data_IF_207868950112
#
_entry.id   IF_207868950112
#
_cell.length_a   1.000
_cell.length_b   1.000
_cell.length_c   1.000
_cell.angle_alpha   90.00
_cell.angle_beta   90.00
_cell.angle_gamma   90.00
#
_symmetry.space_group_name_H-M   'P 1'
#
loop_
_entity.id
_entity.type
_entity.pdbx_description
1 polymer ?
#
# COMPACT_ATOMS: atom_id res chain seq x y z
N UNK A 1 20.21 -8.55 -6.41
CA UNK A 1 19.21 -8.17 -4.94
C UNK A 1 17.71 -9.19 -5.73
N UNK A 2 17.49 -9.38 -7.25
CA UNK A 2 15.70 -9.72 -7.25
C UNK A 2 15.73 -11.23 -7.20
N UNK A 3 17.14 -11.93 -7.40
CA UNK A 3 16.96 -13.42 -6.69
C UNK A 3 16.40 -13.73 -5.87
N UNK A 4 16.78 -13.41 -4.54
CA UNK A 4 16.54 -13.95 -3.58
C UNK A 4 14.80 -13.63 -2.87
N UNK A 5 14.22 -12.51 -3.80
CA UNK A 5 12.38 -12.74 -3.68
C UNK A 5 12.15 -14.08 -3.86
N UNK A 6 12.10 -14.56 -5.48
CA UNK A 6 11.86 -15.39 -5.88
C UNK A 6 11.72 -17.02 -5.49
N UNK A 7 13.44 -16.90 -4.92
CA UNK A 7 13.55 -18.08 -3.67
C UNK A 7 12.33 -18.50 -3.07
N UNK A 8 11.68 -17.73 -2.16
CA UNK A 8 11.09 -17.24 -0.84
C UNK A 8 9.76 -17.80 -1.00
N UNK A 9 9.54 -17.02 -2.55
CA UNK A 9 8.05 -17.59 -2.98
C UNK A 9 7.65 -19.01 -3.25
N UNK A 10 8.89 -20.11 -4.19
CA UNK A 10 8.87 -21.16 -4.24
C UNK A 10 8.80 -22.00 -3.28
N UNK A 11 9.36 -22.13 -2.28
CA UNK A 11 9.78 -22.48 -0.89
C UNK A 11 8.19 -22.36 -0.33
N UNK A 12 7.56 -20.93 -0.18
CA UNK A 12 6.42 -21.11 0.63
C UNK A 12 5.08 -22.40 0.02
N UNK A 13 5.64 -22.84 -1.18
CA UNK A 13 4.09 -23.45 -1.82
C UNK A 13 4.67 -24.89 -1.63
N UNK A 14 5.91 -25.39 -1.24
CA UNK A 14 5.50 -26.99 -1.00
C UNK A 14 5.68 -27.19 0.24
N UNK A 15 6.08 -26.47 1.37
CA UNK A 15 5.48 -26.75 3.19
C UNK A 15 4.15 -26.71 3.16
N UNK A 16 3.46 -26.67 2.15
CA UNK A 16 1.96 -26.23 2.43
C UNK A 16 1.02 -27.88 1.96
N UNK A 17 1.95 -28.67 1.84
CA UNK A 17 1.24 -29.50 1.44
C UNK A 17 0.95 -30.72 2.28
N UNK A 18 1.19 -30.56 3.74
CA UNK A 18 1.27 -31.61 5.23
C UNK A 18 0.52 -31.34 5.99
N UNK A 19 -0.34 -30.42 5.96
CA UNK A 19 -1.55 -29.94 7.08
C UNK A 19 -2.93 -30.52 6.56
N UNK A 20 -3.13 -31.14 7.05
CA UNK A 20 -4.78 -31.57 7.25
C UNK A 20 -5.96 -31.25 5.99
N UNK A 21 -6.40 -32.40 5.90
CA UNK A 21 -7.76 -31.85 5.11
C UNK A 21 -9.18 -31.43 6.18
N UNK A 22 -8.88 -29.82 6.34
CA UNK A 22 -9.84 -28.93 6.84
C UNK A 22 -10.05 -28.72 5.29
N UNK A 23 -11.37 -28.35 5.11
CA UNK A 23 -11.80 -28.23 3.83
C UNK A 23 -11.28 -26.88 3.58
N UNK A 24 -10.19 -26.51 2.97
CA UNK A 24 -10.25 -24.98 2.30
C UNK A 24 -11.25 -24.41 1.58
N UNK A 25 -12.14 -23.77 2.65
CA UNK A 25 -12.91 -23.05 1.65
C UNK A 25 -11.59 -21.36 1.51
N UNK A 26 -12.04 -21.18 0.11
CA UNK A 26 -11.19 -20.41 -0.30
C UNK A 26 -11.20 -18.85 0.43
N UNK A 27 -10.61 -18.25 1.19
CA UNK A 27 -10.87 -16.81 1.95
C UNK A 27 -10.51 -16.61 1.22
N UNK A 28 -10.35 -16.18 -0.25
CA UNK A 28 -10.39 -14.85 -1.25
C UNK A 28 -11.14 -13.83 -1.68
N UNK A 29 -10.80 -12.82 -1.25
CA UNK A 29 -11.41 -11.63 -1.36
C UNK A 29 -11.18 -10.39 -1.83
N UNK A 30 -11.55 -9.26 -2.19
CA UNK A 30 -11.52 -8.22 -2.98
C UNK A 30 -12.01 -6.92 -2.14
N UNK A 31 -11.35 -6.24 -1.58
CA UNK A 31 -11.53 -4.69 -0.95
C UNK A 31 -11.47 -3.41 -1.50
N UNK A 32 -12.80 -2.90 -1.55
CA UNK A 32 -12.58 -1.47 -2.17
C UNK A 32 -13.15 -0.85 -1.22
N UNK A 33 -11.97 0.64 -0.92
CA UNK A 33 -12.31 1.43 0.25
C UNK A 33 -11.57 2.71 0.19
N UNK A 34 -11.59 4.05 1.54
CA UNK A 34 -10.89 4.84 1.55
C UNK A 34 -10.15 4.86 3.15
N UNK A 35 -9.06 5.02 1.94
CA UNK A 35 -7.45 5.24 3.11
C UNK A 35 -7.15 6.63 3.49
N UNK A 36 -6.72 6.78 4.03
CA UNK A 36 -5.87 8.23 4.96
C UNK A 36 -4.57 7.45 5.40
N UNK A 37 -3.57 8.76 4.78
CA UNK A 37 -2.23 8.19 4.91
C UNK A 37 -1.32 9.29 4.94
N UNK A 38 -0.71 9.24 5.94
CA UNK A 38 -0.10 10.99 6.54
C UNK A 38 1.72 10.19 6.95
N UNK A 39 1.87 11.13 5.43
CA UNK A 39 3.23 10.99 5.69
C UNK A 39 4.16 12.70 6.04
N UNK A 40 4.85 12.47 6.74
CA UNK A 40 5.86 13.72 7.09
C UNK A 40 5.09 14.92 7.21
N UNK A 41 3.77 15.08 7.58
CA UNK A 41 3.19 16.56 7.69
C UNK A 41 2.59 16.79 6.50
N UNK A 42 2.38 15.48 5.33
CA UNK A 42 1.21 15.75 4.16
C UNK A 42 0.16 14.44 4.77
N UNK A 43 -1.05 14.91 4.54
CA UNK A 43 -2.41 14.20 4.35
C UNK A 43 -2.60 13.70 2.84
N UNK A 44 -2.84 13.00 3.12
CA UNK A 44 -3.11 12.09 1.99
C UNK A 44 -4.38 11.34 2.04
N UNK A 45 -5.47 11.64 0.97
CA UNK A 45 -6.88 10.57 1.04
C UNK A 45 -6.90 10.13 0.08
N UNK A 46 -7.35 8.67 -0.22
CA UNK A 46 -7.91 8.13 -1.50
C UNK A 46 -8.68 6.77 -1.43
N UNK A 47 -8.96 6.16 -2.90
CA UNK A 47 -9.25 5.02 -2.69
C UNK A 47 -8.40 3.75 -2.89
N UNK A 48 -8.19 2.83 -2.33
CA UNK A 48 -7.88 1.15 -2.33
C UNK A 48 -8.52 0.45 -3.07
N UNK A 49 -7.97 -0.27 -3.29
CA UNK A 49 -8.27 -1.67 -4.18
C UNK A 49 -7.39 -2.46 -4.04
N UNK A 50 -7.66 -4.10 -3.04
CA UNK A 50 -6.67 -4.45 -2.63
C UNK A 50 -7.55 -5.74 -2.67
N UNK A 51 -6.64 -6.93 -3.45
CA UNK A 51 -6.62 -8.50 -2.75
C UNK A 51 -6.19 -8.95 -1.67
N UNK A 52 -6.97 -9.56 -1.31
CA UNK A 52 -6.82 -10.92 -0.17
C UNK A 52 -6.95 -11.98 -0.66
N UNK A 53 -5.44 -12.85 -1.10
CA UNK A 53 -5.40 -14.23 -0.74
C UNK A 53 -4.54 -14.67 0.20
N UNK A 54 -5.67 -15.45 1.21
CA UNK A 54 -5.24 -15.83 2.42
C UNK A 54 -4.23 -16.91 1.99
N UNK A 55 -2.82 -16.70 3.12
CA UNK A 55 -2.06 -17.16 3.21
C UNK A 55 -1.21 -17.38 1.54
N UNK A 56 -1.40 -16.32 0.44
CA UNK A 56 -1.40 -16.36 -0.78
C UNK A 56 -0.92 -15.09 -1.28
N UNK A 57 -0.20 -15.08 -2.51
CA UNK A 57 -0.11 -13.75 -3.10
C UNK A 57 -1.19 -13.05 -3.78
N UNK A 58 -1.54 -11.64 -3.74
CA UNK A 58 -2.49 -10.89 -4.82
C UNK A 58 -1.71 -9.46 -5.05
N UNK A 59 -3.01 -8.52 -5.25
CA UNK A 59 -2.70 -7.26 -5.92
C UNK A 59 -2.85 -6.25 -5.29
N UNK A 60 -2.39 -4.91 -4.77
CA UNK A 60 -2.83 -3.97 -4.43
C UNK A 60 -2.96 -2.86 -4.95
N UNK A 61 -3.78 -1.67 -5.01
CA UNK A 61 -3.86 -0.48 -5.95
C UNK A 61 -4.65 0.55 -4.90
N UNK A 62 -3.65 1.68 -4.64
CA UNK A 62 -3.67 2.86 -4.13
C UNK A 62 -4.05 4.18 -5.22
N UNK A 63 -4.87 5.01 -4.99
CA UNK A 63 -5.00 6.30 -5.58
C UNK A 63 -4.96 7.37 -4.77
N UNK A 64 -4.90 8.20 -4.31
CA UNK A 64 -4.53 9.00 -3.90
C UNK A 64 -4.08 10.58 -4.03
N UNK A 65 -5.24 11.67 -3.27
CA UNK A 65 -4.51 12.84 -3.33
C UNK A 65 -4.42 13.42 -2.31
N UNK A 66 -3.20 14.94 -2.42
CA UNK A 66 -3.34 15.56 -1.52
C UNK A 66 -4.18 17.11 -1.28
N UNK A 67 -5.35 17.49 -1.05
CA UNK A 67 -5.66 18.54 -0.85
C UNK A 67 -5.16 20.05 -0.61
N UNK A 68 -4.34 19.55 0.27
CA UNK A 68 -3.52 20.86 0.88
C UNK A 68 -2.79 21.96 0.23
N UNK A 69 -1.83 20.70 -0.77
CA UNK A 69 -0.86 21.34 -1.76
C UNK A 69 -1.21 21.75 -3.02
N UNK A 70 -1.91 22.21 -3.81
CA UNK A 70 -1.65 22.03 -5.10
C UNK A 70 -1.61 21.33 -5.69
N UNK A 71 -3.33 19.94 -5.22
CA UNK A 71 -3.49 18.53 -6.31
C UNK A 71 -2.14 17.88 -6.80
N UNK A 72 -1.91 17.37 -5.65
CA UNK A 72 -0.53 16.36 -5.79
C UNK A 72 -1.31 14.56 -5.32
N UNK A 73 -1.18 14.10 -6.59
CA UNK A 73 -1.87 13.10 -6.80
C UNK A 73 -0.41 11.85 -6.61
N UNK A 74 -1.25 10.79 -6.28
CA UNK A 74 0.10 9.66 -5.66
C UNK A 74 -0.74 8.56 -6.25
N UNK A 75 -0.31 7.16 -6.99
CA UNK A 75 -0.55 5.99 -7.08
C UNK A 75 0.02 5.05 -6.80
N UNK A 76 -0.32 3.98 -6.24
CA UNK A 76 0.57 2.61 -6.15
C UNK A 76 -0.23 1.56 -6.55
N UNK A 77 0.74 0.63 -7.00
CA UNK A 77 0.58 -0.72 -7.50
C UNK A 77 1.10 -1.87 -7.31
N UNK A 78 1.11 -2.44 -6.51
CA UNK A 78 1.93 -3.31 -6.20
C UNK A 78 1.05 -5.08 -5.93
N UNK A 79 2.31 -5.91 -5.43
CA UNK A 79 1.70 -7.24 -4.97
C UNK A 79 2.03 -7.08 -3.51
N UNK A 80 0.81 -7.92 -2.72
CA UNK A 80 0.94 -8.18 -1.63
C UNK A 80 1.06 -9.62 -1.24
N UNK A 81 1.56 -10.52 -0.23
CA UNK A 81 1.65 -11.18 1.05
C UNK A 81 0.62 -11.12 2.04
N UNK A 82 -0.68 -11.95 2.60
CA UNK A 82 -1.39 -12.38 3.84
C UNK A 82 -1.25 -13.14 4.34
N UNK A 83 -0.93 -13.40 5.44
CA UNK A 83 -1.38 -13.78 6.73
C UNK A 83 -2.22 -13.76 7.32
N UNK A 84 -3.01 -14.96 7.43
CA UNK A 84 -4.26 -15.12 8.16
C UNK A 84 -4.06 -15.69 9.33
N UNK A 85 -4.04 -14.73 10.27
CA UNK A 85 -3.26 -14.60 11.86
C UNK A 85 -4.50 -15.49 12.85
N UNK A 86 -6.15 -14.97 12.67
CA UNK A 86 -7.30 -15.74 12.60
C UNK A 86 -8.28 -15.71 11.84
N UNK A 87 -9.12 -16.05 12.41
CA UNK A 87 -10.66 -16.37 11.15
C UNK A 87 -11.88 -17.30 12.40
N UNK A 88 -12.33 -17.16 12.49
CA UNK A 88 -13.88 -17.63 13.58
C UNK A 88 -14.91 -16.77 12.31
N UNK A 89 -15.89 -17.64 12.20
CA UNK A 89 -17.33 -17.06 11.59
C UNK A 89 -17.23 -16.14 10.68
N UNK A 90 -17.36 -14.98 11.06
CA UNK A 90 -17.36 -13.37 10.52
C UNK A 90 -15.89 -12.77 10.50
N UNK A 91 -15.93 -12.95 11.68
CA UNK A 91 -14.80 -12.44 12.07
C UNK A 91 -12.90 -12.66 11.56
N UNK A 92 -12.32 -12.00 10.76
CA UNK A 92 -11.28 -12.04 10.33
C UNK A 92 -9.94 -11.05 11.08
N UNK A 93 -8.75 -11.68 11.04
CA UNK A 93 -7.14 -11.04 11.57
C UNK A 93 -6.06 -11.29 10.07
N UNK A 94 -5.85 -10.76 9.91
CA UNK A 94 -5.03 -10.60 8.74
C UNK A 94 -3.43 -9.63 9.23
N UNK A 95 -2.55 -10.41 8.18
CA UNK A 95 -1.54 -9.34 8.46
C UNK A 95 -1.06 -9.44 6.86
N UNK A 96 -1.05 -8.48 6.04
CA UNK A 96 -0.37 -8.12 4.69
C UNK A 96 1.24 -7.41 4.38
N UNK A 97 1.97 -7.69 4.15
CA UNK A 97 2.86 -7.32 3.64
C UNK A 97 2.93 -7.07 2.07
N UNK A 98 2.88 -5.58 1.33
CA UNK A 98 2.71 -5.25 -0.04
C UNK A 98 3.92 -4.43 -0.56
N UNK A 99 4.48 -5.00 -1.72
CA UNK A 99 5.56 -4.07 -1.94
C UNK A 99 4.89 -3.95 -3.51
N UNK A 100 5.61 -2.42 -4.24
CA UNK A 100 5.59 -1.99 -5.65
C UNK A 100 6.35 -1.01 -6.35
N UNK A 101 5.69 -0.52 -7.26
CA UNK A 101 6.34 0.78 -8.08
C UNK A 101 5.43 1.82 -7.15
N UNK A 102 5.14 3.11 -7.01
CA UNK A 102 4.58 4.13 -6.45
C UNK A 102 4.76 5.25 -7.30
N UNK A 103 3.77 5.88 -8.25
CA UNK A 103 3.67 7.27 -8.47
C UNK A 103 3.22 8.21 -8.24
N UNK A 104 3.96 9.32 -8.69
CA UNK A 104 3.60 10.56 -7.97
C UNK A 104 3.49 11.70 -8.58
N UNK A 105 2.78 12.99 -8.64
CA UNK A 105 2.78 13.90 -8.87
C UNK A 105 3.29 15.33 -8.07
N UNK A 106 4.22 15.92 -7.88
CA UNK A 106 4.39 16.95 -7.30
C UNK A 106 5.20 18.44 -7.66
N UNK A 107 4.57 19.08 -7.00
CA UNK A 107 4.97 20.24 -7.05
C UNK A 107 6.13 20.86 -6.70
N UNK A 108 7.41 21.35 -7.44
CA UNK A 108 8.56 21.41 -7.41
C UNK A 108 8.56 23.08 -7.75
N UNK A 109 9.29 24.06 -6.41
CA UNK A 109 9.75 25.23 -6.85
C UNK A 109 10.99 25.16 -8.01
N UNK A 110 10.65 25.90 -9.35
CA UNK A 110 11.31 25.87 -10.52
C UNK A 110 11.60 27.21 -10.60
N UNK A 111 11.93 28.47 -9.24
CA UNK A 111 12.41 29.96 -8.93
C UNK A 111 11.52 30.81 -8.70
N UNK A 112 11.62 31.79 -9.32
CA UNK A 112 10.87 33.00 -9.16
C UNK A 112 10.50 33.55 -9.89
N UNK A 113 9.29 34.34 -10.08
CA UNK A 113 8.62 35.12 -11.86
C UNK A 113 9.52 36.98 -11.39
N UNK A 114 9.17 37.59 -12.08
CA UNK A 114 10.19 39.16 -12.07
C UNK A 114 9.34 39.81 -11.20
N UNK A 115 8.72 39.21 -10.36
CA UNK A 115 7.93 40.11 -9.57
C UNK A 115 8.01 39.20 -8.18
N UNK A 116 9.20 38.46 -7.99
CA UNK A 116 9.56 37.12 -6.61
C UNK A 116 8.16 36.55 -6.37
N UNK A 117 7.57 36.03 -7.49
CA UNK A 117 6.24 35.28 -7.23
C UNK A 117 6.79 33.77 -6.89
N UNK A 118 6.56 32.70 -6.22
CA UNK A 118 7.05 31.53 -6.51
C UNK A 118 6.63 31.02 -7.53
N UNK A 119 7.16 30.85 -8.99
CA UNK A 119 6.67 29.28 -9.56
C UNK A 119 6.58 27.99 -9.82
N UNK A 120 5.95 27.11 -9.51
CA UNK A 120 6.06 25.68 -9.48
C UNK A 120 5.93 25.16 -10.86
N UNK A 121 6.63 23.89 -10.65
CA UNK A 121 6.50 23.19 -12.12
C UNK A 121 6.37 21.78 -11.46
N UNK A 122 5.62 20.78 -11.99
CA UNK A 122 4.43 19.58 -11.62
C UNK A 122 5.82 18.53 -12.24
N UNK A 123 6.24 17.94 -11.25
CA UNK A 123 7.17 16.58 -11.81
C UNK A 123 6.86 15.21 -11.43
N UNK A 124 6.57 14.60 -12.50
CA UNK A 124 6.09 13.04 -12.06
C UNK A 124 7.53 12.25 -11.46
N UNK A 125 7.15 11.72 -10.49
CA UNK A 125 8.59 10.50 -9.81
C UNK A 125 7.77 9.14 -10.38
N UNK A 126 8.83 8.20 -10.00
CA UNK A 126 8.35 6.85 -9.75
C UNK A 126 9.09 6.11 -9.08
N UNK A 127 8.77 5.83 -7.72
CA UNK A 127 9.55 5.18 -6.37
C UNK A 127 9.17 3.61 -6.58
N UNK A 128 9.49 3.05 -5.50
CA UNK A 128 9.07 2.23 -4.92
C UNK A 128 8.46 2.36 -3.70
N UNK A 129 7.56 1.14 -3.15
CA UNK A 129 6.95 1.25 -1.81
C UNK A 129 7.16 -0.44 -1.43
N UNK A 130 6.91 -0.01 0.31
CA UNK A 130 6.53 -1.24 1.10
C UNK A 130 5.73 -0.64 2.33
N UNK A 131 4.33 -1.88 2.51
CA UNK A 131 3.85 -1.51 3.59
C UNK A 131 3.24 -2.57 4.26
N UNK A 132 3.38 -2.60 5.47
CA UNK A 132 3.38 -3.55 6.56
C UNK A 132 1.60 -3.09 7.02
N UNK A 133 0.68 -3.92 7.23
CA UNK A 133 -0.72 -3.73 7.23
C UNK A 133 -1.16 -4.79 8.15
N UNK A 134 -2.07 -4.45 9.80
CA UNK A 134 -2.67 -5.07 10.06
C UNK A 134 -4.15 -4.65 10.01
N UNK A 135 -4.86 -5.94 9.23
CA UNK A 135 -6.23 -5.61 8.95
C UNK A 135 -7.30 -6.29 9.94
N UNK A 136 -8.42 -5.94 10.26
CA UNK A 136 -9.79 -6.60 10.67
C UNK A 136 -10.89 -6.59 10.26
N UNK A 137 -11.52 -7.63 9.72
CA UNK A 137 -12.47 -8.19 8.78
C UNK A 137 -13.23 -8.89 9.84
N UNK A 138 -14.89 -7.96 9.85
CA UNK A 138 -15.84 -8.40 10.48
C UNK A 138 -17.13 -7.95 8.96
N UNK A 139 -17.21 -9.56 8.81
CA UNK A 139 -18.89 -9.64 7.61
C UNK A 139 -18.37 -8.78 6.36
N UNK A 140 -18.53 -7.76 5.81
CA UNK A 140 -18.25 -7.27 4.78
C UNK A 140 -17.54 -6.21 4.74
N UNK A 141 -17.02 -5.56 6.30
CA UNK A 141 -16.01 -4.56 6.44
C UNK A 141 -14.61 -4.39 7.17
N UNK A 142 -14.12 -4.18 6.61
CA UNK A 142 -12.42 -4.69 7.25
C UNK A 142 -11.97 -2.89 7.36
N UNK A 143 -11.18 -2.99 8.26
CA UNK A 143 -10.47 -1.52 8.74
C UNK A 143 -8.74 -2.59 8.95
N UNK A 144 -8.73 -1.55 8.60
CA UNK A 144 -6.42 -2.04 8.42
C UNK A 144 -6.14 -0.67 8.90
N UNK A 145 -4.91 -0.88 9.54
CA UNK A 145 -4.22 0.21 9.75
C UNK A 145 -2.38 -0.11 9.62
N UNK A 146 -1.48 0.23 9.34
CA UNK A 146 -0.34 -0.17 8.82
C UNK A 146 0.91 1.08 8.94
N UNK A 147 1.84 0.74 8.58
CA UNK A 147 2.78 1.57 8.28
C UNK A 147 3.08 1.41 6.44
N UNK A 148 3.54 2.53 6.06
CA UNK A 148 4.13 2.54 4.86
C UNK A 148 5.65 3.27 4.33
N UNK A 149 6.21 2.66 3.75
CA UNK A 149 7.51 3.65 3.71
C UNK A 149 7.63 3.51 1.74
N UNK A 150 7.68 4.50 1.24
CA UNK A 150 8.32 4.67 0.06
C UNK A 150 10.39 4.80 0.15
N UNK A 151 10.56 3.75 -0.57
CA UNK A 151 12.10 3.77 -1.26
C UNK A 151 12.34 4.71 -2.42
N UNK A 152 13.03 6.07 -1.95
CA UNK A 152 13.26 6.60 -3.16
C UNK A 152 14.49 6.36 -3.61
N UNK A 153 14.62 5.53 -4.65
CA UNK A 153 15.60 5.68 -6.03
C UNK A 153 16.52 6.71 -6.55
N UNK A 154 15.87 7.59 -6.29
CA UNK A 154 16.89 8.66 -7.21
C UNK A 154 16.73 9.89 -6.29
N UNK A 155 18.24 10.32 -6.44
CA UNK A 155 18.81 11.25 -5.57
C UNK A 155 17.40 12.91 -6.21
N UNK A 156 16.42 12.88 -4.95
CA UNK A 156 16.21 14.05 -5.05
C UNK A 156 15.89 14.60 -3.78
N UNK A 157 16.36 15.90 -3.31
CA UNK A 157 16.43 16.48 -2.12
C UNK A 157 17.41 15.49 -0.99
N UNK A 158 17.65 16.13 -0.17
CA UNK A 158 18.99 15.47 1.26
C UNK A 158 17.52 14.97 2.16
N UNK A 159 16.61 15.52 2.23
CA UNK A 159 15.24 15.63 3.03
C UNK A 159 14.06 14.70 3.11
N UNK A 160 14.02 14.02 2.28
CA UNK A 160 12.61 13.48 2.22
C UNK A 160 12.53 12.09 3.44
N UNK A 161 12.05 12.44 4.34
CA UNK A 161 11.13 11.26 4.70
C UNK A 161 10.16 10.98 4.60
N UNK A 162 10.42 9.37 3.59
CA UNK A 162 9.29 8.77 3.25
C UNK A 162 8.35 7.87 3.41
N UNK A 163 8.31 7.84 4.72
CA UNK A 163 7.82 6.64 5.77
C UNK A 163 6.24 7.67 6.55
N UNK A 164 5.05 6.90 6.67
CA UNK A 164 4.25 7.33 7.56
C UNK A 164 3.05 6.05 7.82
N UNK A 165 2.15 6.21 8.95
CA UNK A 165 0.95 5.68 8.82
C UNK A 165 -0.15 5.57 7.92
N UNK A 166 -0.74 4.45 7.37
CA UNK A 166 -2.04 4.36 7.13
C UNK A 166 -2.88 3.55 7.80
N UNK A 167 -4.66 3.92 7.44
CA UNK A 167 -5.61 3.50 7.80
C UNK A 167 -6.50 3.61 6.50
N UNK A 168 -7.21 2.76 6.62
CA UNK A 168 -8.20 1.91 5.50
C UNK A 168 -9.39 1.78 5.99
N UNK A 169 -10.57 1.94 5.85
CA UNK A 169 -11.92 1.45 6.00
C UNK A 169 -12.22 0.68 4.42
N UNK A 170 -12.91 -0.53 4.41
CA UNK A 170 -13.05 -0.85 3.25
C UNK A 170 -14.09 -2.17 3.34
N UNK A 171 -14.55 -2.07 2.27
CA UNK A 171 -16.17 -3.08 2.00
C UNK A 171 -15.62 -4.29 0.97
N UNK A 172 -15.80 -5.37 1.65
CA UNK A 172 -15.02 -6.86 1.22
C UNK A 172 -16.58 -7.12 0.45
N UNK A 173 -15.50 -7.81 -0.94
CA UNK A 173 -16.32 -8.60 -2.31
C UNK A 173 -16.28 -9.94 -2.06
#
# INVERSE_FOLDING_TARGET
MCALFCSFAVNAQESSTKVSNVSKESTDFTTVGLGYYGFDGMENYGLTIQGYNVNGVSVDMALRANFEDHGNFNGDFGVNYTFGLYQKDDLGLYLTLAAGPSFRSQDQLDGFDKHDNPKYKNKFMVDGFVNGRLSVKYKTIMLSGGYYYWAPKFKFGKDYKADGVNVTLAYCF
#
